data_IF_615658768718
#
_entry.id   IF_615658768718
#
_cell.length_a   1.000
_cell.length_b   1.000
_cell.length_c   1.000
_cell.angle_alpha   90.00
_cell.angle_beta   90.00
_cell.angle_gamma   90.00
#
_symmetry.space_group_name_H-M   'P 1'
#
loop_
_entity.id
_entity.type
_entity.pdbx_description
1 polymer ?
#
# COMPACT_ATOMS: atom_id res chain seq x y z
N UNK A 1 6.09 84.77 42.96
CA UNK A 1 5.38 84.07 41.40
C UNK A 1 6.02 82.49 41.59
N UNK A 2 5.03 81.27 42.47
CA UNK A 2 5.87 80.42 42.58
C UNK A 2 5.00 79.06 41.58
N UNK A 3 5.51 78.05 40.61
CA UNK A 3 4.64 77.77 39.95
C UNK A 3 5.44 76.38 40.22
N UNK A 4 4.19 75.51 40.80
CA UNK A 4 4.10 73.84 40.96
C UNK A 4 4.19 72.95 39.98
N UNK A 5 5.14 72.36 39.82
CA UNK A 5 5.05 71.26 38.90
C UNK A 5 4.83 70.08 39.36
N UNK A 6 4.11 69.50 38.89
CA UNK A 6 3.09 68.26 39.24
C UNK A 6 3.99 67.07 38.31
N UNK A 7 4.66 66.37 39.09
CA UNK A 7 5.34 65.44 38.71
C UNK A 7 3.99 64.05 39.03
N UNK A 8 3.61 63.60 37.09
CA UNK A 8 2.98 61.84 37.65
C UNK A 8 4.33 61.63 37.26
N UNK A 9 3.75 59.98 37.94
CA UNK A 9 4.80 58.97 38.28
C UNK A 9 3.52 58.24 37.28
N UNK A 10 3.84 57.58 36.01
CA UNK A 10 3.30 56.19 35.61
C UNK A 10 3.74 55.42 36.01
N UNK A 11 3.18 54.19 36.82
CA UNK A 11 3.32 52.89 37.44
C UNK A 11 2.78 52.09 35.85
N UNK A 12 3.95 52.08 35.05
CA UNK A 12 3.98 50.66 33.82
C UNK A 12 3.36 49.35 34.58
N UNK A 13 2.04 48.48 34.66
CA UNK A 13 2.17 47.28 35.04
C UNK A 13 2.47 46.52 34.42
N UNK A 14 3.67 45.78 34.30
CA UNK A 14 3.54 44.70 33.69
C UNK A 14 3.24 43.13 33.41
N UNK A 15 1.57 42.75 32.81
CA UNK A 15 1.36 42.09 33.04
C UNK A 15 2.31 40.80 32.34
N UNK A 16 2.48 39.86 32.89
CA UNK A 16 3.22 38.54 32.34
C UNK A 16 2.14 37.74 32.00
N UNK A 17 1.27 37.66 30.94
CA UNK A 17 1.00 36.42 30.50
C UNK A 17 1.91 35.03 30.40
N UNK A 18 1.37 34.71 31.46
CA UNK A 18 1.87 33.10 31.49
C UNK A 18 1.13 32.59 30.23
N UNK A 19 2.01 32.22 29.17
CA UNK A 19 1.17 31.00 27.85
C UNK A 19 1.06 29.75 28.77
N UNK A 20 0.62 29.30 28.87
CA UNK A 20 0.60 27.74 29.81
C UNK A 20 -0.03 27.23 28.22
N UNK A 21 1.25 26.42 27.56
CA UNK A 21 0.77 26.01 26.30
C UNK A 21 0.25 24.55 26.66
N UNK A 22 -0.93 24.80 26.54
CA UNK A 22 -2.07 23.53 26.67
C UNK A 22 -1.72 23.06 25.31
N UNK A 23 -0.92 21.63 25.74
CA UNK A 23 -0.66 20.31 24.85
C UNK A 23 -2.40 20.21 24.60
N UNK A 24 -2.74 20.26 23.53
CA UNK A 24 -3.99 19.54 23.14
C UNK A 24 -3.40 18.65 22.27
N UNK A 25 -3.56 16.95 23.62
CA UNK A 25 -3.70 15.96 23.23
C UNK A 25 -4.93 16.28 22.06
N UNK A 26 -4.40 15.94 20.89
CA UNK A 26 -5.17 15.44 20.05
C UNK A 26 -6.13 14.52 20.27
N UNK A 27 -7.66 14.34 19.84
CA UNK A 27 -8.81 13.01 20.67
C UNK A 27 -8.31 11.75 19.29
N UNK A 28 -8.91 10.72 20.05
CA UNK A 28 -8.41 9.73 19.62
C UNK A 28 -9.41 9.69 18.24
N UNK A 29 -9.27 8.84 17.26
CA UNK A 29 -9.98 9.18 15.79
C UNK A 29 -10.86 8.02 16.51
N UNK A 30 -12.73 8.51 16.07
CA UNK A 30 -13.63 7.83 16.23
C UNK A 30 -13.76 6.86 15.18
N UNK A 31 -13.99 5.35 16.22
CA UNK A 31 -14.61 4.30 15.52
C UNK A 31 -15.28 4.67 14.29
N UNK A 32 -15.30 3.97 13.13
CA UNK A 32 -16.12 3.92 11.93
C UNK A 32 -17.65 3.21 12.71
N UNK A 33 -18.63 3.79 12.39
CA UNK A 33 -19.86 2.50 11.90
C UNK A 33 -19.59 1.34 11.43
N UNK A 34 -20.29 0.39 12.22
CA UNK A 34 -20.09 -1.18 11.17
C UNK A 34 -20.94 -1.00 9.91
N UNK A 35 -22.08 -0.49 9.86
CA UNK A 35 -22.56 0.09 8.36
C UNK A 35 -21.54 0.80 7.68
N UNK A 36 -21.11 0.61 6.63
CA UNK A 36 -20.42 1.27 5.05
C UNK A 36 -21.69 1.31 3.83
N UNK A 37 -21.51 2.02 3.69
CA UNK A 37 -22.22 2.67 2.50
C UNK A 37 -21.58 1.95 1.17
N UNK A 38 -22.47 1.30 0.66
CA UNK A 38 -21.96 1.16 -0.98
C UNK A 38 -21.46 -0.94 -0.79
N UNK A 39 -21.46 -1.07 1.18
CA UNK A 39 -20.63 -2.22 1.29
C UNK A 39 -21.81 -3.05 2.08
N UNK A 40 -21.05 -4.69 2.11
CA UNK A 40 -21.87 -5.66 3.13
C UNK A 40 -20.72 -5.74 3.93
N UNK A 41 -20.61 -6.20 5.20
CA UNK A 41 -20.00 -6.67 6.15
C UNK A 41 -19.67 -7.96 5.82
N UNK A 42 -18.07 -8.83 6.10
CA UNK A 42 -18.24 -10.10 5.30
C UNK A 42 -17.45 -10.66 6.34
N UNK A 43 -16.62 -9.70 6.91
CA UNK A 43 -15.75 -10.42 8.56
C UNK A 43 -15.38 -9.08 9.55
N UNK A 44 -15.43 -9.72 10.58
CA UNK A 44 -15.30 -8.74 11.64
C UNK A 44 -15.10 -9.56 12.83
N UNK A 45 -13.78 -8.81 13.88
CA UNK A 45 -13.58 -9.05 14.80
C UNK A 45 -13.63 -7.88 15.79
N UNK A 46 -14.40 -7.29 16.92
CA UNK A 46 -14.77 -6.05 17.85
C UNK A 46 -13.38 -6.35 18.66
N UNK A 47 -12.64 -7.27 19.04
CA UNK A 47 -12.25 -7.76 20.31
C UNK A 47 -12.52 -7.38 21.77
N UNK A 48 -14.04 -7.50 21.57
CA UNK A 48 -14.52 -7.18 22.52
C UNK A 48 -15.11 -8.43 23.72
N UNK A 49 -14.56 -9.52 23.50
CA UNK A 49 -14.54 -10.64 24.25
C UNK A 49 -13.57 -10.73 24.84
N UNK A 50 -13.81 -11.78 26.13
CA UNK A 50 -12.95 -12.28 27.42
C UNK A 50 -11.44 -12.98 26.47
N UNK A 51 -11.74 -13.48 25.66
CA UNK A 51 -10.66 -14.77 24.87
C UNK A 51 -10.64 -14.04 23.59
N UNK A 52 -9.66 -14.64 22.53
CA UNK A 52 -9.51 -15.14 21.53
C UNK A 52 -10.53 -15.92 20.40
N UNK A 53 -11.33 -15.57 19.50
CA UNK A 53 -11.95 -16.19 18.40
C UNK A 53 -11.36 -17.40 18.27
N UNK A 54 -11.68 -18.34 18.37
CA UNK A 54 -10.54 -19.55 18.15
C UNK A 54 -11.13 -19.82 16.69
N UNK A 55 -12.53 -19.43 16.43
CA UNK A 55 -13.32 -19.84 14.52
C UNK A 55 -12.34 -18.93 14.15
N UNK A 56 -12.04 -17.71 14.28
CA UNK A 56 -11.17 -16.42 13.73
C UNK A 56 -9.98 -16.50 13.38
N UNK A 57 -9.48 -17.27 14.32
CA UNK A 57 -8.33 -17.01 14.64
C UNK A 57 -7.34 -18.07 15.46
N UNK A 58 -5.60 -17.82 15.06
CA UNK A 58 -4.65 -18.70 15.75
C UNK A 58 -3.57 -17.89 16.30
N UNK A 59 -2.83 -18.30 17.98
CA UNK A 59 -2.61 -17.04 18.36
C UNK A 59 -0.70 -17.20 18.46
N UNK A 60 -0.67 -18.00 17.13
CA UNK A 60 0.75 -18.19 16.48
C UNK A 60 1.17 -17.51 15.26
N UNK A 61 2.58 -17.37 15.81
CA UNK A 61 3.05 -16.53 14.27
C UNK A 61 4.21 -17.62 13.13
N UNK A 62 3.71 -17.86 12.33
CA UNK A 62 3.89 -18.76 11.10
C UNK A 62 4.82 -19.73 11.79
N UNK A 63 3.92 -20.81 12.51
CA UNK A 63 4.70 -21.60 13.26
C UNK A 63 5.45 -22.83 12.38
N UNK A 64 4.65 -23.29 10.92
CA UNK A 64 5.39 -23.91 10.41
C UNK A 64 7.27 -23.61 9.95
N UNK A 65 7.48 -22.59 10.55
CA UNK A 65 8.87 -21.99 10.65
C UNK A 65 9.70 -22.66 11.99
N UNK A 66 9.11 -23.04 12.70
CA UNK A 66 10.14 -22.80 13.98
C UNK A 66 10.02 -24.76 14.28
N UNK A 67 11.25 -25.26 14.90
CA UNK A 67 11.68 -26.38 15.03
C UNK A 67 10.28 -26.74 16.24
N UNK A 68 10.53 -26.18 17.25
CA UNK A 68 8.88 -26.41 18.13
C UNK A 68 7.84 -24.90 18.08
N UNK A 69 7.08 -25.65 17.48
CA UNK A 69 5.85 -24.07 17.05
C UNK A 69 5.81 -24.15 17.62
N UNK A 70 5.18 -24.45 19.24
CA UNK A 70 5.33 -23.80 20.80
C UNK A 70 5.18 -22.71 21.20
N UNK A 71 6.89 -22.46 20.54
CA UNK A 71 7.76 -20.79 20.04
C UNK A 71 7.10 -20.02 20.06
N UNK A 72 6.40 -20.25 18.75
CA UNK A 72 5.31 -18.85 17.89
C UNK A 72 4.29 -18.15 18.47
N UNK A 73 3.96 -19.15 19.70
CA UNK A 73 2.66 -18.95 20.59
C UNK A 73 2.98 -17.45 20.82
N UNK A 74 2.25 -16.66 20.30
CA UNK A 74 1.95 -14.60 20.93
C UNK A 74 1.69 -14.42 21.98
N UNK A 75 1.97 -13.18 22.65
CA UNK A 75 1.33 -13.08 23.53
C UNK A 75 0.06 -12.11 23.57
N UNK A 76 -1.07 -12.27 24.00
CA UNK A 76 -1.75 -11.21 23.85
C UNK A 76 -3.29 -10.66 25.49
N UNK A 77 -3.69 -10.26 24.94
CA UNK A 77 -4.72 -9.90 26.23
C UNK A 77 -5.61 -8.86 26.08
N UNK A 78 -7.24 -9.25 26.32
CA UNK A 78 -8.26 -8.15 25.89
C UNK A 78 -8.32 -7.02 27.30
N UNK A 79 -8.07 -5.75 26.55
CA UNK A 79 -7.89 -4.70 27.66
C UNK A 79 -9.06 -3.42 27.34
N UNK A 80 -9.55 -2.86 28.09
CA UNK A 80 -10.64 -1.88 27.47
C UNK A 80 -11.48 -2.13 25.87
N UNK A 81 -11.65 -3.32 25.46
CA UNK A 81 -12.15 -3.71 24.43
C UNK A 81 -11.54 -3.73 23.43
N UNK A 82 -10.55 -3.71 23.37
CA UNK A 82 -9.22 -3.88 22.47
C UNK A 82 -8.46 -5.36 22.95
N UNK A 83 -7.96 -5.69 21.48
CA UNK A 83 -6.83 -6.76 21.70
C UNK A 83 -5.21 -5.58 21.62
N UNK A 84 -4.80 -6.46 22.76
CA UNK A 84 -3.57 -6.07 23.10
C UNK A 84 -2.72 -6.92 22.81
N UNK A 85 -1.50 -7.06 21.68
CA UNK A 85 -0.66 -8.21 21.45
C UNK A 85 1.01 -7.11 21.84
N UNK A 86 1.93 -7.65 22.95
CA UNK A 86 2.27 -7.52 23.50
C UNK A 86 3.93 -8.72 23.16
N UNK A 87 5.22 -7.96 23.55
CA UNK A 87 6.00 -8.78 23.77
C UNK A 87 6.80 -8.22 24.84
N UNK A 88 7.22 -9.17 26.08
CA UNK A 88 8.05 -9.20 27.16
C UNK A 88 9.13 -9.50 27.05
N UNK A 89 10.19 -8.84 28.15
CA UNK A 89 11.58 -8.13 27.93
C UNK A 89 12.00 -10.15 28.50
N UNK A 90 11.37 -10.57 28.56
CA UNK A 90 11.91 -12.30 29.27
C UNK A 90 10.81 -13.49 28.36
N UNK A 91 10.46 -13.16 27.15
CA UNK A 91 9.65 -13.87 26.44
C UNK A 91 10.82 -14.65 25.61
N UNK A 92 10.22 -15.83 25.14
CA UNK A 92 11.59 -16.43 24.34
C UNK A 92 11.53 -16.26 23.23
N UNK A 93 12.67 -16.60 22.47
CA UNK A 93 12.67 -16.13 20.78
C UNK A 93 11.55 -17.15 19.76
N UNK A 94 11.01 -16.43 18.95
CA UNK A 94 9.99 -17.24 18.34
C UNK A 94 10.51 -18.34 17.47
N UNK A 95 11.71 -17.92 16.44
CA UNK A 95 11.79 -18.67 15.88
C UNK A 95 13.45 -18.94 15.90
N UNK A 96 14.12 -19.39 16.99
CA UNK A 96 15.77 -19.30 16.73
C UNK A 96 16.62 -20.04 15.85
N UNK A 97 16.21 -20.96 15.60
CA UNK A 97 16.89 -21.73 14.39
C UNK A 97 16.99 -20.64 12.78
N UNK A 98 16.41 -19.82 12.72
CA UNK A 98 16.04 -18.58 11.95
C UNK A 98 16.29 -17.63 12.11
N UNK A 99 15.56 -16.99 12.87
CA UNK A 99 15.80 -15.50 13.81
C UNK A 99 16.62 -14.73 14.42
N UNK A 100 17.25 -15.87 15.24
CA UNK A 100 18.45 -16.25 16.78
C UNK A 100 17.54 -15.81 17.93
N UNK A 101 17.22 -14.35 17.99
CA UNK A 101 16.81 -14.12 19.70
C UNK A 101 15.55 -12.99 19.02
N UNK A 102 15.03 -12.58 18.35
CA UNK A 102 14.17 -11.93 17.51
C UNK A 102 12.78 -12.88 18.46
N UNK A 103 12.02 -11.86 18.94
CA UNK A 103 10.44 -12.50 19.46
C UNK A 103 9.41 -11.71 18.84
N UNK A 104 8.54 -12.47 19.07
CA UNK A 104 7.11 -11.90 17.88
C UNK A 104 5.94 -12.81 18.79
N UNK A 105 4.79 -11.91 18.48
CA UNK A 105 3.68 -11.96 18.96
C UNK A 105 2.67 -11.64 17.80
N UNK A 106 1.74 -12.54 17.40
CA UNK A 106 0.37 -12.43 16.69
C UNK A 106 -0.53 -12.93 16.77
N UNK A 107 -1.70 -12.61 15.55
CA UNK A 107 -2.64 -13.40 15.59
C UNK A 107 -2.77 -13.79 14.17
N UNK A 108 -3.16 -14.75 13.33
CA UNK A 108 -3.27 -15.12 12.08
C UNK A 108 -4.59 -15.52 11.91
N UNK A 109 -5.42 -15.43 10.70
CA UNK A 109 -6.46 -15.93 10.61
C UNK A 109 -6.49 -17.44 9.27
N UNK A 110 -5.11 -17.75 9.36
CA UNK A 110 -4.63 -19.15 8.93
C UNK A 110 -4.09 -19.88 9.90
N UNK A 111 -3.60 -20.92 9.32
CA UNK A 111 -2.62 -21.97 10.11
C UNK A 111 -2.27 -22.88 8.93
N UNK A 112 -0.84 -22.93 8.14
CA UNK A 112 -0.85 -23.54 6.98
C UNK A 112 0.75 -23.89 6.31
N UNK A 113 1.19 -24.78 6.56
CA UNK A 113 2.68 -25.32 5.60
C UNK A 113 3.20 -24.23 4.84
N UNK A 114 4.28 -24.08 4.44
CA UNK A 114 4.71 -23.83 2.92
C UNK A 114 4.63 -21.66 2.88
N UNK A 115 3.81 -21.24 3.94
CA UNK A 115 3.36 -19.97 3.59
C UNK A 115 4.89 -18.90 3.70
N UNK A 116 4.71 -17.89 3.25
CA UNK A 116 5.88 -17.12 3.59
C UNK A 116 7.52 -17.80 3.13
N UNK A 117 7.80 -18.49 2.78
CA UNK A 117 8.67 -19.55 2.53
C UNK A 117 9.68 -18.67 1.69
N UNK A 118 10.22 -17.56 0.97
CA UNK A 118 10.79 -17.00 0.13
C UNK A 118 11.82 -17.46 -0.05
N UNK A 119 12.31 -18.09 0.89
CA UNK A 119 13.76 -18.01 0.33
C UNK A 119 14.54 -19.94 0.11
N UNK A 120 13.40 -20.95 -0.02
CA UNK A 120 13.69 -21.83 0.37
C UNK A 120 14.70 -22.57 1.44
N UNK A 121 14.84 -21.55 2.46
CA UNK A 121 15.83 -22.02 3.28
C UNK A 121 15.60 -21.78 4.86
N UNK A 122 14.25 -22.10 5.04
CA UNK A 122 13.26 -22.40 6.23
C UNK A 122 12.94 -23.92 6.00
N UNK A 123 13.41 -24.29 7.29
CA UNK A 123 13.08 -25.73 7.63
C UNK A 123 11.24 -25.31 7.32
N UNK A 124 10.34 -26.13 6.75
CA UNK A 124 9.39 -26.26 6.93
C UNK A 124 8.49 -27.14 7.23
N UNK A 125 7.68 -27.29 8.33
CA UNK A 125 7.08 -27.93 9.22
C UNK A 125 5.53 -28.11 8.57
N UNK A 126 5.11 -29.55 8.81
CA UNK A 126 4.14 -29.69 8.40
C UNK A 126 3.01 -29.33 9.58
N UNK A 127 1.75 -28.29 8.83
CA UNK A 127 1.20 -28.34 10.02
C UNK A 127 -0.43 -28.20 8.93
N UNK A 128 -1.86 -28.67 10.24
CA UNK A 128 -3.09 -29.27 9.59
C UNK A 128 -3.30 -27.77 9.06
N UNK A 129 -4.11 -27.60 7.58
CA UNK A 129 -4.26 -26.49 7.01
C UNK A 129 -5.70 -26.26 8.13
N UNK A 130 -5.82 -24.59 7.82
CA UNK A 130 -6.62 -24.29 8.54
C UNK A 130 -7.02 -23.07 7.89
N UNK A 131 -8.44 -22.13 8.12
CA UNK A 131 -8.45 -21.04 7.30
C UNK A 131 -9.29 -20.50 8.32
N UNK A 132 -9.42 -19.52 9.11
CA UNK A 132 -10.45 -18.74 10.26
C UNK A 132 -10.92 -17.76 9.14
N UNK A 133 -10.32 -16.96 8.31
CA UNK A 133 -10.83 -16.25 7.28
C UNK A 133 -9.83 -16.11 6.43
N UNK A 134 -9.87 -15.96 5.00
CA UNK A 134 -9.43 -15.70 3.65
C UNK A 134 -10.45 -15.05 2.45
N UNK A 135 -9.58 -14.22 2.13
CA UNK A 135 -10.60 -13.54 0.88
C UNK A 135 -9.68 -13.11 -0.10
N UNK A 136 -10.28 -12.78 -1.38
CA UNK A 136 -9.70 -12.05 -1.96
C UNK A 136 -11.02 -10.75 -2.61
N UNK A 137 -10.41 -8.96 -2.83
CA UNK A 137 -10.75 -8.01 -2.67
C UNK A 137 -11.86 -8.14 -1.44
N UNK A 138 -11.55 -6.55 -1.14
CA UNK A 138 -12.83 -5.70 -0.36
C UNK A 138 -12.41 -4.59 0.72
N UNK A 139 -12.56 -4.28 1.40
CA UNK A 139 -12.63 -2.76 1.81
C UNK A 139 -12.12 -3.02 3.50
N UNK A 140 -11.12 -3.29 3.35
CA UNK A 140 -10.09 -3.68 5.07
C UNK A 140 -10.13 -2.23 5.78
N UNK A 141 -10.21 -2.71 7.35
CA UNK A 141 -10.00 -1.67 8.22
C UNK A 141 -9.84 -2.31 9.64
N UNK A 142 -8.84 -1.70 9.85
CA UNK A 142 -8.59 -1.39 11.70
C UNK A 142 -8.53 -0.39 12.36
N UNK A 143 -8.94 -0.26 13.59
CA UNK A 143 -8.93 0.64 14.39
C UNK A 143 -7.53 0.48 15.37
N UNK A 144 -6.29 1.40 15.72
CA UNK A 144 -5.40 0.92 16.31
C UNK A 144 -4.54 2.39 16.94
N UNK A 145 -3.74 1.62 18.03
CA UNK A 145 -2.77 2.46 18.68
C UNK A 145 -1.95 2.08 18.80
N UNK A 146 -0.78 2.44 18.27
CA UNK A 146 0.76 1.84 17.73
C UNK A 146 1.52 1.74 19.40
N UNK A 147 2.37 1.11 19.10
CA UNK A 147 3.55 0.69 19.87
C UNK A 147 4.41 1.86 20.70
N UNK A 148 4.05 2.58 21.41
CA UNK A 148 5.20 3.71 22.13
C UNK A 148 6.32 3.36 22.73
N UNK A 149 7.50 2.49 22.34
CA UNK A 149 8.19 1.88 23.01
C UNK A 149 9.87 1.84 21.96
N UNK A 150 10.06 2.81 21.22
CA UNK A 150 11.45 2.70 20.36
C UNK A 150 12.33 2.05 20.35
N UNK A 151 13.38 1.63 19.54
CA UNK A 151 13.97 0.82 19.30
C UNK A 151 13.95 -0.30 18.37
N UNK A 152 14.37 -1.34 18.25
CA UNK A 152 14.11 -2.50 17.36
C UNK A 152 13.11 -3.30 17.25
N UNK A 153 12.56 -2.98 15.73
CA UNK A 153 11.71 -3.66 15.63
C UNK A 153 10.32 -3.15 15.13
N UNK A 154 8.99 -3.98 14.57
CA UNK A 154 8.10 -3.49 14.35
C UNK A 154 6.82 -3.89 15.03
N UNK A 155 5.63 -2.99 14.32
CA UNK A 155 3.93 -3.50 14.27
C UNK A 155 4.22 -3.77 13.06
N UNK A 156 3.02 -4.67 12.29
CA UNK A 156 2.54 -5.12 11.20
C UNK A 156 0.91 -5.54 11.22
N UNK A 157 0.21 -5.03 10.06
CA UNK A 157 -0.64 -5.36 9.30
C UNK A 157 -0.48 -5.82 8.36
N UNK A 158 -0.69 -7.26 7.47
CA UNK A 158 0.00 -7.34 6.70
C UNK A 158 -0.67 -8.62 5.99
N UNK A 159 -1.00 -9.22 4.65
CA UNK A 159 -1.40 -10.08 3.99
C UNK A 159 -0.76 -10.71 3.10
N UNK A 160 -0.83 -12.09 3.19
CA UNK A 160 0.29 -12.98 2.16
C UNK A 160 -1.06 -13.83 1.33
N UNK A 161 -0.18 -14.01 0.29
CA UNK A 161 -1.20 -15.04 -0.90
C UNK A 161 -1.38 -17.05 0.21
N UNK A 162 -2.16 -17.06 -0.14
CA UNK A 162 -2.66 -18.77 0.71
C UNK A 162 -2.36 -19.61 -0.32
N UNK A 163 -2.00 -19.45 -1.60
CA UNK A 163 -1.87 -20.87 -2.53
C UNK A 163 -0.56 -22.08 -2.04
N UNK A 164 0.32 -21.68 -1.58
CA UNK A 164 1.88 -21.97 -1.66
C UNK A 164 1.94 -23.62 -0.83
N UNK A 165 1.87 -24.55 -1.51
CA UNK A 165 0.90 -25.87 -0.89
C UNK A 165 2.55 -27.12 -1.18
N UNK A 166 3.48 -26.23 -1.96
CA UNK A 166 5.02 -26.96 -1.87
C UNK A 166 5.82 -26.48 -1.23
N UNK A 167 7.68 -26.95 -1.03
CA UNK A 167 8.53 -26.21 -0.94
C UNK A 167 9.03 -25.79 -2.09
N UNK A 168 8.05 -25.98 -3.41
CA UNK A 168 8.67 -25.53 -5.08
C UNK A 168 8.17 -23.91 -4.75
N UNK A 169 9.20 -23.01 -4.04
CA UNK A 169 8.29 -21.71 -4.09
C UNK A 169 9.04 -20.80 -5.62
N UNK A 170 9.75 -21.59 -6.10
CA UNK A 170 10.20 -20.99 -7.08
C UNK A 170 9.01 -21.72 -8.30
N UNK A 171 8.27 -21.94 -8.28
CA UNK A 171 7.13 -22.21 -8.98
C UNK A 171 5.57 -21.60 -8.71
N UNK A 172 5.54 -21.28 -7.16
CA UNK A 172 4.37 -21.20 -6.35
C UNK A 172 4.14 -19.53 -7.15
N UNK A 173 2.90 -19.26 -7.87
CA UNK A 173 2.57 -17.84 -8.42
C UNK A 173 1.68 -17.01 -7.48
N UNK A 174 1.20 -17.42 -6.62
CA UNK A 174 0.41 -17.00 -5.91
C UNK A 174 0.97 -16.47 -4.70
N UNK A 175 2.19 -16.14 -4.22
CA UNK A 175 3.13 -15.82 -3.61
C UNK A 175 3.15 -14.03 -2.66
N UNK A 176 2.36 -13.07 -3.37
CA UNK A 176 2.42 -11.95 -2.83
C UNK A 176 2.25 -11.48 -1.26
N UNK A 177 2.59 -10.84 -1.26
CA UNK A 177 2.37 -9.83 0.30
C UNK A 177 2.26 -8.18 0.15
N UNK A 178 0.88 -8.28 0.89
CA UNK A 178 0.81 -6.79 0.85
C UNK A 178 0.60 -6.31 2.84
N UNK A 179 1.79 -5.17 2.74
CA UNK A 179 1.62 -4.95 3.98
C UNK A 179 1.10 -3.52 3.76
N UNK A 180 0.07 -3.96 4.60
CA UNK A 180 -1.64 -2.04 4.86
C UNK A 180 -0.81 -1.36 5.67
N UNK A 181 -0.48 -2.03 7.05
CA UNK A 181 0.80 -1.21 7.90
C UNK A 181 2.02 -1.94 8.53
N UNK A 182 2.83 -1.03 8.62
CA UNK A 182 4.40 -1.20 9.39
C UNK A 182 4.76 -0.36 9.59
N UNK A 183 5.13 -0.56 10.76
CA UNK A 183 5.90 1.24 11.74
C UNK A 183 6.75 0.64 12.27
N UNK A 184 8.02 1.02 12.33
CA UNK A 184 8.86 0.55 12.68
C UNK A 184 9.05 1.34 14.48
N UNK A 185 9.12 0.73 15.32
CA UNK A 185 9.69 1.42 16.75
C UNK A 185 10.21 2.80 16.76
N UNK A 186 11.70 2.29 16.02
CA UNK A 186 12.66 3.99 16.00
C UNK A 186 11.91 4.60 15.29
N UNK A 187 11.43 4.44 14.09
CA UNK A 187 10.36 5.61 13.92
C UNK A 187 8.86 6.02 13.85
N UNK A 188 8.09 5.82 15.16
CA UNK A 188 6.23 5.57 14.95
C UNK A 188 5.99 6.25 14.57
N UNK A 189 6.18 7.90 14.12
CA UNK A 189 5.65 8.31 13.35
C UNK A 189 5.29 7.92 11.51
N UNK A 190 5.84 7.27 11.43
CA UNK A 190 6.23 7.06 9.63
C UNK A 190 5.37 5.60 9.94
N UNK A 191 4.63 5.53 8.67
CA UNK A 191 3.64 4.54 8.15
C UNK A 191 4.57 3.99 7.05
N UNK A 192 5.01 3.13 6.74
CA UNK A 192 4.93 1.87 5.48
C UNK A 192 4.52 1.07 5.40
N UNK A 193 4.06 1.23 4.21
CA UNK A 193 3.07 0.16 3.33
C UNK A 193 4.01 -0.21 2.03
N UNK A 194 3.82 -1.34 1.92
CA UNK A 194 4.60 -2.15 1.28
C UNK A 194 3.72 -3.17 0.31
N UNK A 195 4.45 -4.03 -1.19
CA UNK A 195 3.18 -4.99 -1.72
C UNK A 195 4.79 -5.72 -2.68
N UNK A 196 4.63 -6.62 -2.23
CA UNK A 196 5.69 -7.54 -2.79
C UNK A 196 5.39 -8.88 -4.17
N UNK A 197 5.41 -8.79 -4.81
CA UNK A 197 5.19 -10.13 -5.99
C UNK A 197 6.08 -11.00 -5.59
N UNK A 198 7.19 -11.09 -4.62
CA UNK A 198 8.20 -12.40 -4.59
C UNK A 198 8.12 -13.01 -5.78
N UNK A 199 7.53 -14.24 -5.76
CA UNK A 199 7.61 -14.88 -7.44
C UNK A 199 6.11 -14.65 -8.42
N UNK A 200 5.33 -14.37 -7.75
CA UNK A 200 3.80 -13.45 -8.50
C UNK A 200 4.53 -12.81 -9.65
N UNK A 201 4.34 -13.23 -10.77
CA UNK A 201 4.94 -12.39 -11.99
C UNK A 201 3.38 -11.32 -12.74
N UNK A 202 2.93 -11.74 -11.48
CA UNK A 202 1.56 -10.57 -12.64
C UNK A 202 1.28 -9.47 -11.60
N UNK A 203 2.05 -10.01 -10.15
CA UNK A 203 1.97 -8.74 -9.36
C UNK A 203 3.06 -8.36 -8.78
N UNK A 204 3.22 -6.64 -9.14
CA UNK A 204 4.65 -6.31 -9.13
C UNK A 204 5.83 -6.43 -9.81
N UNK A 205 4.88 -7.68 -10.83
CA UNK A 205 6.27 -8.24 -11.65
C UNK A 205 6.86 -9.34 -11.15
N UNK A 206 6.74 -9.83 -10.00
CA UNK A 206 8.23 -10.25 -8.97
C UNK A 206 8.86 -9.66 -8.59
N UNK A 207 8.83 -8.17 -8.37
CA UNK A 207 9.51 -7.15 -7.86
C UNK A 207 8.59 -6.38 -6.42
N UNK A 208 9.24 -5.48 -5.98
CA UNK A 208 8.40 -5.15 -4.94
C UNK A 208 8.11 -3.36 -4.99
N UNK A 209 7.16 -3.21 -4.13
CA UNK A 209 6.81 -1.41 -4.29
C UNK A 209 6.76 -1.33 -2.62
N UNK A 210 7.25 -0.03 -2.41
CA UNK A 210 6.82 0.87 -0.56
C UNK A 210 6.57 1.77 -0.77
N UNK A 211 6.21 2.30 0.33
CA UNK A 211 6.43 3.95 0.57
C UNK A 211 5.99 3.99 1.67
N UNK A 212 7.17 4.87 2.58
CA UNK A 212 7.41 5.25 3.42
C UNK A 212 7.10 6.74 3.81
N UNK A 213 5.73 7.27 4.75
CA UNK A 213 5.67 8.76 4.95
C UNK A 213 5.56 9.10 6.40
N UNK A 214 5.46 9.90 6.74
CA UNK A 214 5.27 10.61 7.49
C UNK A 214 3.51 10.12 7.94
N UNK A 215 2.67 9.92 9.16
CA UNK A 215 1.00 9.78 9.26
C UNK A 215 0.70 11.36 8.59
N UNK A 216 -0.48 11.03 8.33
CA UNK A 216 -1.23 12.71 7.71
C UNK A 216 -1.06 13.89 8.59
N UNK A 217 -1.84 13.30 9.93
CA UNK A 217 -2.13 13.80 11.01
C UNK A 217 -2.10 12.76 12.79
N UNK A 218 -1.92 13.39 13.87
CA UNK A 218 -2.14 12.84 15.23
C UNK A 218 -0.34 12.45 15.93
N UNK A 219 -1.04 11.35 16.64
CA UNK A 219 0.22 10.62 17.00
C UNK A 219 0.05 9.27 17.15
N UNK A 220 0.51 8.16 16.70
CA UNK A 220 -0.34 7.09 16.05
C UNK A 220 0.23 6.26 17.48
N UNK A 221 1.11 6.64 17.92
CA UNK A 221 1.80 5.94 19.23
C UNK A 221 0.29 6.51 21.15
N UNK A 222 -0.05 7.76 20.34
CA UNK A 222 -0.83 7.96 21.78
C UNK A 222 -2.21 8.19 21.90
N UNK A 223 -3.11 7.93 20.34
CA UNK A 223 -3.76 7.88 20.19
C UNK A 223 -4.75 7.23 18.84
N UNK A 224 -5.97 6.52 19.11
CA UNK A 224 -6.04 5.44 18.18
C UNK A 224 -6.34 6.28 16.62
N UNK A 225 -5.74 5.60 15.92
CA UNK A 225 -6.08 5.90 14.39
C UNK A 225 -6.85 5.07 13.69
N UNK A 226 -7.63 5.44 12.56
CA UNK A 226 -7.84 4.36 11.55
C UNK A 226 -6.97 4.06 10.08
N UNK A 227 -6.62 2.68 10.42
CA UNK A 227 -6.03 2.21 9.22
C UNK A 227 -6.84 1.32 7.94
N UNK A 228 -6.73 1.52 6.65
CA UNK A 228 -7.68 1.07 5.66
C UNK A 228 -7.37 0.86 4.41
N UNK A 229 -7.75 -0.46 3.56
CA UNK A 229 -7.28 -0.48 2.18
C UNK A 229 -8.50 -1.02 1.61
N UNK A 230 -8.72 0.01 0.75
CA UNK A 230 -9.50 -1.16 -0.59
C UNK A 230 -8.96 -1.65 -1.43
N UNK A 231 -8.82 -2.54 -1.44
CA UNK A 231 -8.64 -3.76 -2.65
C UNK A 231 -9.34 -4.11 -3.73
N UNK A 232 -9.17 -3.82 -4.71
CA UNK A 232 -9.74 -3.92 -6.19
C UNK A 232 -9.37 -5.10 -7.37
N UNK A 233 -9.60 -5.33 -7.79
CA UNK A 233 -8.97 -5.90 -9.30
C UNK A 233 -7.60 -5.32 -9.82
N UNK A 234 -8.13 -3.86 -9.85
CA UNK A 234 -6.77 -3.13 -10.30
C UNK A 234 -5.97 -2.38 -9.86
N UNK A 235 -6.25 -2.12 -8.09
CA UNK A 235 -4.99 -1.03 -7.20
C UNK A 235 -5.79 -1.26 -5.34
N UNK A 236 -4.66 -1.10 -5.03
CA UNK A 236 -4.96 -0.90 -3.56
C UNK A 236 -4.40 0.46 -3.43
N UNK A 237 -5.75 1.00 -2.61
CA UNK A 237 -6.23 2.11 -1.75
C UNK A 237 -5.67 2.43 -0.35
N UNK A 238 -4.72 2.98 -0.27
CA UNK A 238 -4.68 3.39 1.37
C UNK A 238 -4.84 4.46 2.18
N UNK A 239 -5.39 3.95 3.26
CA UNK A 239 -6.27 5.14 3.85
C UNK A 239 -6.22 5.72 5.61
N UNK A 240 -5.76 6.57 5.70
CA UNK A 240 -5.60 7.06 7.25
C UNK A 240 -6.56 7.71 7.46
N UNK A 241 -7.19 8.13 8.66
CA UNK A 241 -8.44 8.30 9.11
C UNK A 241 -9.53 8.80 8.35
N UNK A 242 -9.90 7.93 7.57
CA UNK A 242 -10.64 7.98 6.35
C UNK A 242 -10.47 8.87 4.84
N UNK A 243 -8.71 8.88 5.07
CA UNK A 243 -8.39 9.98 3.96
C UNK A 243 -7.15 8.97 3.19
N UNK A 244 -7.98 8.96 1.82
CA UNK A 244 -7.16 8.55 0.93
C UNK A 244 -5.75 9.14 0.68
N UNK A 245 -4.46 7.93 1.51
CA UNK A 245 -3.52 8.43 0.99
C UNK A 245 -2.36 8.32 0.14
N UNK A 246 -2.42 6.74 -0.38
CA UNK A 246 -1.82 6.25 -1.78
C UNK A 246 -2.35 5.48 -2.06
N UNK A 247 -2.12 5.23 -3.58
CA UNK A 247 -2.71 4.36 -4.34
C UNK A 247 -1.34 3.57 -5.52
N UNK A 248 -1.55 2.18 -5.32
CA UNK A 248 -0.88 1.05 -5.86
C UNK A 248 -1.58 0.59 -7.04
N UNK A 249 -1.42 0.76 -8.10
CA UNK A 249 -2.13 0.63 -9.32
C UNK A 249 -1.87 -0.53 -10.04
N UNK A 250 -2.17 -1.93 -8.84
CA UNK A 250 -2.29 -3.31 -9.11
C UNK A 250 -2.58 -4.15 -7.91
N UNK A 251 -2.63 -5.21 -8.52
CA UNK A 251 -3.12 -5.83 -7.69
C UNK A 251 -3.04 -7.21 -7.60
N UNK A 252 -3.24 -7.99 -6.60
CA UNK A 252 -2.67 -9.43 -6.91
C UNK A 252 -4.64 -9.80 -6.69
N UNK A 253 -4.51 -11.17 -7.86
CA UNK A 253 -6.02 -11.90 -7.98
C UNK A 253 -6.28 -12.90 -7.24
N UNK A 254 -5.49 -13.50 -6.24
CA UNK A 254 -5.98 -14.30 -5.44
C UNK A 254 -6.50 -14.63 -4.13
N UNK A 255 -6.58 -15.58 -2.95
CA UNK A 255 -7.07 -15.03 -2.29
C UNK A 255 -5.97 -14.92 -0.87
N UNK A 256 -5.58 -14.39 0.07
CA UNK A 256 -5.17 -13.89 0.82
C UNK A 256 -5.71 -14.25 2.29
N UNK A 257 -5.02 -14.50 3.46
CA UNK A 257 -4.80 -14.41 4.71
C UNK A 257 -4.24 -13.30 5.25
N UNK A 258 -4.71 -12.91 6.55
CA UNK A 258 -3.82 -11.41 7.46
C UNK A 258 -3.72 -12.16 8.22
N UNK A 259 -2.57 -11.22 8.87
CA UNK A 259 -1.21 -11.18 10.31
C UNK A 259 -1.21 -10.03 11.07
N UNK A 260 -2.02 -9.76 11.97
CA UNK A 260 -1.49 -8.81 12.82
C UNK A 260 -0.78 -9.26 13.87
N UNK A 261 0.68 -8.54 13.78
CA UNK A 261 2.11 -9.14 15.01
C UNK A 261 2.66 -8.17 15.22
N UNK A 262 3.34 -7.84 16.52
CA UNK A 262 4.48 -7.19 16.61
C UNK A 262 5.60 -8.39 17.08
N UNK A 263 6.79 -7.68 16.59
CA UNK A 263 8.07 -8.21 16.03
C UNK A 263 9.59 -7.59 16.59
N UNK A 264 9.78 -7.84 17.60
CA UNK A 264 11.48 -7.07 17.91
C UNK A 264 12.53 -7.66 16.94
N UNK A 265 13.19 -6.51 16.54
CA UNK A 265 14.49 -7.04 15.61
C UNK A 265 16.04 -7.36 16.04
N UNK A 266 16.40 -8.80 16.01
CA UNK A 266 17.55 -8.43 16.55
C UNK A 266 18.49 -8.09 15.72
N UNK A 267 18.77 -7.31 14.73
CA UNK A 267 20.00 -6.75 13.80
C UNK A 267 19.97 -5.40 13.61
N UNK A 268 19.15 -4.60 14.45
CA UNK A 268 18.93 -3.14 14.29
C UNK A 268 20.02 -2.71 14.95
N UNK A 269 20.59 -3.34 16.14
CA UNK A 269 21.80 -2.73 16.91
C UNK A 269 21.27 -1.35 17.90
N UNK A 270 19.67 -1.18 17.76
CA UNK A 270 18.73 -0.11 18.55
C UNK A 270 18.57 -1.02 19.84
N UNK A 271 18.94 -0.44 21.05
CA UNK A 271 18.46 -1.17 21.92
C UNK A 271 17.51 -0.48 22.44
N UNK A 272 16.20 -0.96 23.27
CA UNK A 272 15.10 -0.04 23.58
C UNK A 272 14.64 -1.29 24.46
N UNK A 273 14.92 -0.50 25.81
CA UNK A 273 14.88 -0.76 27.34
C UNK A 273 12.86 -0.26 27.41
N UNK A 274 12.34 -0.29 27.33
CA UNK A 274 10.87 0.34 27.48
C UNK A 274 10.20 -1.33 27.12
N UNK A 275 9.91 -2.15 28.05
CA UNK A 275 8.82 -3.21 27.94
C UNK A 275 7.70 -3.05 28.91
N UNK A 276 6.68 -3.99 28.68
CA UNK A 276 6.40 -4.35 27.22
C UNK A 276 6.00 -3.33 26.07
N UNK A 277 6.48 -4.40 24.89
CA UNK A 277 6.34 -3.57 23.92
C UNK A 277 4.84 -4.29 23.37
N UNK A 278 4.16 -3.46 23.03
CA UNK A 278 2.53 -3.17 23.09
C UNK A 278 1.79 -2.49 22.54
N UNK A 279 0.78 -2.72 20.77
CA UNK A 279 0.19 -2.65 20.62
C UNK A 279 -1.40 -2.77 20.36
N UNK A 280 -2.30 -2.14 20.54
CA UNK A 280 -3.97 -2.11 20.71
C UNK A 280 -4.51 -2.34 19.46
N UNK A 281 -5.48 -2.95 19.03
CA UNK A 281 -6.12 -3.28 18.04
C UNK A 281 -7.82 -3.38 18.69
N UNK A 282 -8.58 -1.81 18.18
CA UNK A 282 -10.14 -1.96 18.65
C UNK A 282 -10.90 -3.08 17.94
N UNK A 283 -10.49 -3.23 16.44
CA UNK A 283 -11.38 -3.55 15.95
C UNK A 283 -10.62 -4.22 14.47
N UNK A 284 -10.85 -5.09 13.55
CA UNK A 284 -10.67 -5.39 12.70
C UNK A 284 -11.73 -5.92 11.55
N UNK A 285 -12.06 -5.20 10.48
CA UNK A 285 -13.17 -4.97 9.67
C UNK A 285 -12.84 -5.30 8.45
N UNK A 286 -13.58 -6.38 7.77
CA UNK A 286 -13.96 -6.01 6.25
C UNK A 286 -15.08 -6.33 5.73
N UNK A 287 -15.03 -5.73 4.57
CA UNK A 287 -16.61 -5.64 3.63
C UNK A 287 -16.29 -5.62 2.07
N UNK A 288 -17.23 -6.42 1.78
CA UNK A 288 -17.20 -6.65 0.25
C UNK A 288 -18.13 -5.52 -0.42
N UNK A 289 -17.98 -5.00 -1.72
CA UNK A 289 -18.53 -3.84 -2.72
C UNK A 289 -19.91 -4.55 -2.77
N UNK A 290 -21.25 -3.83 -2.47
CA UNK A 290 -22.45 -4.63 -2.67
C UNK A 290 -22.11 -4.95 -4.79
N UNK A 291 -21.48 -3.96 -5.56
CA UNK A 291 -21.59 -3.41 -7.05
C UNK A 291 -20.53 -5.06 -7.30
N UNK A 292 -20.26 -5.71 -6.54
CA UNK A 292 -18.98 -6.80 -6.81
C UNK A 292 -17.79 -6.65 -7.26
N UNK A 293 -16.98 -7.01 -7.72
CA UNK A 293 -15.22 -6.27 -8.34
C UNK A 293 -15.29 -6.82 -9.58
N UNK A 294 -15.99 -7.33 -10.50
CA UNK A 294 -15.90 -7.32 -12.13
C UNK A 294 -15.28 -5.94 -12.29
N UNK A 295 -14.63 -5.87 -13.18
CA UNK A 295 -14.06 -4.44 -14.06
C UNK A 295 -14.83 -4.22 -15.09
N UNK A 296 -15.73 -3.31 -14.73
CA UNK A 296 -16.41 -2.81 -15.99
C UNK A 296 -15.34 -2.51 -17.16
N UNK A 297 -15.51 -3.77 -18.34
CA UNK A 297 -14.86 -2.88 -20.01
C UNK A 297 -15.39 -1.50 -20.00
N UNK A 298 -14.49 -0.72 -19.51
CA UNK A 298 -14.70 0.88 -19.19
C UNK A 298 -13.92 1.43 -21.01
N UNK A 299 -13.21 0.48 -21.45
CA UNK A 299 -12.72 0.92 -22.22
C UNK A 299 -11.52 2.03 -21.84
N UNK A 300 -11.28 2.57 -20.47
CA UNK A 300 -9.95 3.47 -19.75
C UNK A 300 -9.29 2.48 -19.35
N UNK A 301 -7.81 3.41 -19.80
CA UNK A 301 -6.74 2.08 -19.16
C UNK A 301 -5.88 3.50 -18.69
N UNK A 302 -5.22 3.25 -17.80
CA UNK A 302 -4.26 4.19 -17.25
C UNK A 302 -2.67 2.94 -18.03
N UNK A 303 -1.94 3.90 -18.83
CA UNK A 303 -0.59 2.61 -19.22
C UNK A 303 0.47 3.09 -18.23
N UNK A 304 1.24 2.18 -17.89
CA UNK A 304 1.94 2.43 -17.01
C UNK A 304 3.11 1.52 -17.70
N UNK A 305 4.16 2.40 -17.64
CA UNK A 305 5.81 1.74 -18.09
C UNK A 305 6.28 0.72 -17.86
N UNK A 306 6.62 -0.45 -18.13
CA UNK A 306 7.40 -1.37 -17.73
C UNK A 306 8.54 -1.28 -17.31
N UNK A 307 9.56 -0.32 -17.22
CA UNK A 307 11.20 -0.22 -17.15
C UNK A 307 11.15 0.72 -16.03
N UNK A 308 9.89 1.68 -16.04
CA UNK A 308 9.67 2.84 -15.04
C UNK A 308 9.15 2.50 -14.16
N UNK A 309 8.00 1.84 -14.16
CA UNK A 309 6.24 1.65 -13.23
C UNK A 309 5.81 3.41 -12.89
N UNK A 310 5.98 3.96 -14.02
CA UNK A 310 5.17 5.58 -14.35
C UNK A 310 4.70 5.55 -15.19
N UNK A 311 3.68 6.04 -15.36
CA UNK A 311 2.00 6.45 -15.86
C UNK A 311 1.72 7.39 -17.02
N UNK A 312 1.91 7.29 -18.09
CA UNK A 312 1.41 8.33 -19.04
C UNK A 312 0.51 9.02 -18.57
N UNK A 313 0.75 10.67 -18.26
CA UNK A 313 -0.43 11.42 -18.72
C UNK A 313 0.04 12.83 -19.37
N UNK A 314 -1.72 13.47 -18.98
CA UNK A 314 -1.13 15.21 -19.53
C UNK A 314 -1.45 15.89 -18.54
N UNK A 315 -0.10 16.96 -18.62
CA UNK A 315 -0.11 18.15 -18.09
C UNK A 315 -0.73 19.10 -18.65
N UNK A 316 -1.86 19.93 -18.37
CA UNK A 316 -2.05 21.33 -18.60
C UNK A 316 -1.74 22.37 -19.30
N UNK A 317 -0.21 22.23 -18.65
CA UNK A 317 0.82 23.51 -18.90
C UNK A 317 1.86 23.17 -20.26
N UNK A 318 2.03 21.85 -20.66
CA UNK A 318 2.36 21.36 -21.33
C UNK A 318 2.13 20.56 -22.85
N UNK A 319 2.58 21.20 -23.81
CA UNK A 319 1.98 20.12 -25.19
C UNK A 319 2.30 19.20 -25.50
N UNK A 320 2.90 18.29 -24.08
CA UNK A 320 3.54 16.73 -24.47
C UNK A 320 3.34 16.21 -23.62
N UNK A 321 2.54 14.72 -24.01
CA UNK A 321 2.55 13.46 -23.08
C UNK A 321 3.91 13.54 -22.13
N UNK A 322 3.26 13.19 -20.91
CA UNK A 322 4.77 13.21 -19.34
C UNK A 322 4.42 11.81 -19.40
N UNK A 323 5.44 11.09 -18.47
CA UNK A 323 5.26 10.55 -17.95
C UNK A 323 5.76 10.60 -16.04
N UNK A 324 5.23 10.21 -15.03
CA UNK A 324 5.00 10.25 -13.81
C UNK A 324 4.29 9.35 -12.73
N UNK A 325 4.14 9.88 -11.53
CA UNK A 325 3.06 9.47 -10.61
C UNK A 325 1.73 9.75 -11.73
N UNK A 326 0.56 8.85 -11.35
CA UNK A 326 -0.60 9.36 -11.14
C UNK A 326 -0.84 10.96 -10.48
N UNK A 327 -1.67 12.16 -11.65
CA UNK A 327 -1.53 13.27 -10.73
C UNK A 327 -2.90 13.11 -9.90
N UNK A 328 -3.41 14.31 -9.31
CA UNK A 328 -4.42 14.36 -8.21
C UNK A 328 -5.45 13.98 -8.74
N UNK A 329 -5.74 14.59 -10.09
CA UNK A 329 -6.85 14.57 -10.95
C UNK A 329 -6.94 13.50 -11.84
N UNK A 330 -7.20 12.15 -11.79
CA UNK A 330 -6.21 10.84 -12.54
C UNK A 330 -7.12 11.15 -13.65
N UNK A 331 -8.38 11.41 -14.23
CA UNK A 331 -8.08 11.43 -15.26
C UNK A 331 -7.49 11.89 -16.50
N UNK A 332 -6.50 12.70 -16.26
CA UNK A 332 -4.97 13.08 -16.53
C UNK A 332 -4.41 11.95 -17.33
N UNK A 333 -4.52 11.03 -16.13
CA UNK A 333 -3.49 9.89 -16.81
C UNK A 333 -4.97 8.63 -17.30
N UNK A 334 -6.04 8.82 -17.66
CA UNK A 334 -6.73 7.86 -18.36
C UNK A 334 -6.72 8.01 -19.70
N UNK A 335 -6.78 7.47 -20.52
CA UNK A 335 -6.80 7.19 -21.62
C UNK A 335 -7.90 5.74 -22.42
N UNK A 336 -8.73 6.46 -22.93
CA UNK A 336 -9.50 5.94 -23.70
C UNK A 336 -8.89 5.25 -25.34
N UNK A 337 -8.59 3.91 -25.29
CA UNK A 337 -8.38 3.46 -26.72
C UNK A 337 -9.59 3.29 -27.79
N UNK A 338 -9.56 4.23 -28.69
CA UNK A 338 -10.68 4.21 -29.60
C UNK A 338 -9.79 3.63 -31.10
N UNK A 339 -10.89 2.37 -31.22
CA UNK A 339 -10.32 1.75 -32.94
C UNK A 339 -10.46 2.67 -33.90
N UNK A 340 -9.47 2.80 -34.88
CA UNK A 340 -9.78 3.12 -36.54
C UNK A 340 -8.45 2.27 -37.49
N UNK A 341 -9.47 1.77 -38.69
CA UNK A 341 -9.08 1.05 -39.40
C UNK A 341 -7.90 0.40 -39.01
N UNK A 342 -8.14 -0.44 -38.05
CA UNK A 342 -7.12 -1.63 -37.37
C UNK A 342 -5.86 -0.91 -36.64
N UNK A 343 -5.97 0.22 -36.04
CA UNK A 343 -5.10 0.94 -35.61
C UNK A 343 -5.71 1.60 -34.10
N UNK A 344 -5.00 2.11 -33.19
CA UNK A 344 -5.71 2.27 -31.65
C UNK A 344 -5.29 4.02 -31.71
N UNK A 345 -6.58 4.78 -31.52
CA UNK A 345 -6.11 6.32 -31.05
C UNK A 345 -6.05 5.94 -29.35
N UNK A 346 -5.21 6.94 -28.80
CA UNK A 346 -4.97 7.08 -27.12
C UNK A 346 -5.58 8.72 -27.14
N UNK A 347 -6.80 8.27 -26.76
CA UNK A 347 -7.92 9.76 -26.27
C UNK A 347 -7.91 9.66 -25.06
N UNK A 348 -7.19 10.84 -24.50
CA UNK A 348 -7.07 11.35 -22.95
C UNK A 348 -8.73 11.74 -22.25
N UNK A 349 -9.03 11.19 -21.46
CA UNK A 349 -10.57 11.09 -20.60
C UNK A 349 -10.50 12.61 -20.01
N UNK A 350 -9.85 13.62 -19.53
CA UNK A 350 -9.62 14.63 -18.58
C UNK A 350 -9.45 15.74 -20.63
N UNK A 351 -9.42 15.69 -21.02
CA UNK A 351 -9.23 16.65 -22.55
C UNK A 351 -10.23 16.28 -23.68
N UNK A 352 -10.04 15.10 -23.51
CA UNK A 352 -10.80 14.46 -25.15
C UNK A 352 -9.66 14.73 -25.96
N UNK A 353 -8.10 15.09 -25.67
CA UNK A 353 -7.51 15.07 -26.93
C UNK A 353 -6.98 13.81 -27.12
N UNK A 354 -5.71 13.88 -28.00
CA UNK A 354 -5.24 12.25 -28.54
C UNK A 354 -3.87 12.70 -28.31
N UNK A 355 -3.17 11.50 -28.28
CA UNK A 355 -1.90 11.32 -28.43
C UNK A 355 -1.20 11.56 -29.58
N UNK A 356 -0.19 12.19 -30.73
CA UNK A 356 0.19 12.19 -31.64
C UNK A 356 1.93 12.95 -31.69
N UNK A 357 2.02 12.82 -32.85
CA UNK A 357 3.56 12.96 -33.41
C UNK A 357 3.56 14.17 -34.62
N UNK A 358 2.47 15.01 -34.68
CA UNK A 358 2.55 16.05 -35.88
C UNK A 358 3.55 16.72 -36.08
N UNK A 359 3.92 17.44 -35.24
CA UNK A 359 4.74 17.96 -35.24
C UNK A 359 6.39 17.48 -35.14
N UNK A 360 6.61 16.55 -35.35
CA UNK A 360 7.98 15.76 -35.62
C UNK A 360 8.68 16.43 -34.41
N UNK A 361 8.57 16.61 -33.01
CA UNK A 361 9.67 17.11 -32.32
C UNK A 361 10.58 15.77 -31.35
N UNK A 362 10.27 14.60 -31.44
CA UNK A 362 10.96 13.77 -31.04
C UNK A 362 10.34 13.07 -29.30
N UNK A 363 9.05 13.83 -29.24
CA UNK A 363 8.25 13.54 -28.42
C UNK A 363 6.89 13.34 -28.49
N UNK A 364 6.37 12.75 -27.62
CA UNK A 364 4.94 12.83 -27.88
C UNK A 364 4.31 13.56 -27.47
N UNK A 365 3.22 14.16 -28.32
CA UNK A 365 2.31 15.34 -27.99
C UNK A 365 0.88 14.97 -27.59
N UNK A 366 0.18 15.24 -27.32
CA UNK A 366 -1.28 16.03 -26.80
C UNK A 366 -2.31 16.77 -27.53
N UNK A 367 -2.86 16.68 -28.58
CA UNK A 367 -4.27 18.02 -28.81
C UNK A 367 -5.13 17.49 -29.78
N UNK A 368 -5.80 18.44 -29.98
CA UNK A 368 -7.36 18.16 -31.00
C UNK A 368 -6.63 17.63 -32.23
N UNK A 369 -6.41 16.76 -32.90
CA UNK A 369 -6.33 16.74 -33.74
C UNK A 369 -7.30 15.37 -33.95
N UNK A 370 -7.49 15.51 -35.61
CA UNK A 370 -8.40 14.66 -36.48
C UNK A 370 -8.26 13.16 -36.08
N UNK A 371 -8.96 11.88 -35.68
CA UNK A 371 -8.81 11.02 -35.87
C UNK A 371 -8.38 10.31 -37.08
N UNK A 372 -8.69 11.07 -38.44
CA UNK A 372 -8.38 10.44 -39.84
C UNK A 372 -6.60 10.89 -39.89
N UNK A 373 -5.93 11.29 -39.16
CA UNK A 373 -4.52 11.66 -38.73
C UNK A 373 -3.62 10.11 -38.89
N UNK A 374 -2.72 10.21 -39.42
CA UNK A 374 -1.69 9.01 -38.78
C UNK A 374 -1.21 9.44 -37.95
N UNK A 375 -0.69 10.26 -37.72
CA UNK A 375 -0.05 10.87 -36.62
C UNK A 375 -0.27 10.61 -35.17
N UNK A 376 -1.89 10.08 -35.07
CA UNK A 376 -2.60 10.36 -34.00
C UNK A 376 -2.94 8.69 -33.44
N UNK A 377 -2.44 7.60 -34.90
CA UNK A 377 -2.65 6.51 -35.13
C UNK A 377 -1.97 5.25 -34.44
N UNK A 378 -1.67 4.34 -34.40
CA UNK A 378 -0.82 3.60 -33.43
C UNK A 378 -1.16 2.20 -33.26
N UNK A 379 -0.30 1.64 -34.25
CA UNK A 379 -0.47 0.07 -34.86
C UNK A 379 -0.35 -0.67 -32.73
N UNK A 380 -0.93 -1.07 -31.90
CA UNK A 380 -0.65 -1.86 -30.98
C UNK A 380 -0.33 -3.32 -30.85
N UNK A 381 0.79 -3.15 -30.63
CA UNK A 381 1.78 -4.60 -30.63
C UNK A 381 1.67 -5.58 -28.96
N UNK A 382 1.43 -6.79 -28.79
CA UNK A 382 1.70 -7.72 -27.95
C UNK A 382 3.04 -7.81 -27.92
N UNK A 383 3.63 -8.39 -26.28
CA UNK A 383 5.02 -8.35 -26.30
C UNK A 383 4.76 -9.20 -24.55
N UNK A 384 4.57 -10.38 -24.22
CA UNK A 384 4.11 -10.93 -23.29
C UNK A 384 3.01 -9.90 -22.54
N UNK A 385 2.92 -9.69 -21.09
CA UNK A 385 1.69 -8.66 -20.96
C UNK A 385 1.69 -7.44 -21.42
N UNK A 386 2.52 -6.95 -21.98
CA UNK A 386 2.59 -5.58 -22.50
C UNK A 386 2.21 -5.18 -23.83
N UNK A 387 2.03 -4.05 -24.23
CA UNK A 387 1.87 -3.56 -25.43
C UNK A 387 2.77 -2.50 -25.63
N UNK A 388 2.77 -2.08 -26.63
CA UNK A 388 3.66 -1.58 -27.90
C UNK A 388 2.25 -0.70 -28.57
N UNK A 389 3.14 0.15 -28.72
CA UNK A 389 2.44 1.32 -29.86
C UNK A 389 3.23 2.10 -31.08
N UNK A 390 3.19 1.74 -31.92
CA UNK A 390 4.14 2.47 -32.89
C UNK A 390 3.59 2.95 -34.01
N UNK A 391 3.96 4.35 -34.34
CA UNK A 391 2.97 5.19 -34.97
C UNK A 391 2.61 4.55 -36.48
N UNK A 392 1.66 4.75 -37.21
CA UNK A 392 1.21 4.56 -38.39
C UNK A 392 2.25 5.63 -39.68
N UNK A 393 2.17 6.88 -39.04
CA UNK A 393 2.90 7.70 -40.05
C UNK A 393 4.12 7.33 -40.38
N UNK A 394 4.92 7.11 -38.60
CA UNK A 394 6.10 6.80 -38.86
C UNK A 394 6.31 5.63 -38.37
N UNK A 395 6.27 4.07 -39.10
CA UNK A 395 5.84 2.82 -38.64
C UNK A 395 7.37 2.51 -38.24
N UNK A 396 8.48 3.34 -37.76
CA UNK A 396 10.02 2.48 -37.11
C UNK A 396 9.62 3.38 -35.77
N UNK A 397 8.96 4.44 -35.49
CA UNK A 397 8.91 5.11 -34.38
C UNK A 397 7.57 4.25 -33.64
N UNK A 398 8.12 4.00 -31.84
CA UNK A 398 7.68 3.61 -31.18
C UNK A 398 7.53 4.33 -29.70
N UNK A 399 6.50 4.30 -29.03
CA UNK A 399 6.66 5.06 -27.49
C UNK A 399 7.48 4.72 -26.67
N UNK A 400 8.80 5.15 -25.88
CA UNK A 400 9.45 5.61 -24.98
C UNK A 400 9.24 6.29 -23.94
N UNK A 401 10.40 6.20 -23.15
CA UNK A 401 10.60 6.70 -21.78
C UNK A 401 12.16 7.00 -21.24
N UNK A 402 13.19 7.50 -22.61
CA UNK A 402 14.63 6.60 -22.37
C UNK A 402 14.94 8.33 -21.47
N UNK A 403 14.90 9.62 -21.65
CA UNK A 403 15.24 10.59 -21.76
C UNK A 403 15.42 11.36 -20.79
N UNK A 404 14.91 10.62 -19.44
CA UNK A 404 14.77 10.86 -17.99
C UNK A 404 14.10 12.40 -17.61
N UNK A 405 13.30 13.18 -19.04
CA UNK A 405 12.79 14.44 -18.81
C UNK A 405 11.27 14.40 -18.54
N UNK A 406 10.90 12.75 -17.98
CA UNK A 406 9.45 13.06 -17.63
C UNK A 406 8.74 12.85 -18.63
N UNK A 407 8.79 13.24 -20.15
CA UNK A 407 7.98 13.29 -20.86
C UNK A 407 7.88 11.91 -22.62
N UNK A 408 6.95 12.00 -22.60
CA UNK A 408 7.29 10.46 -23.84
C UNK A 408 8.10 10.98 -25.12
N UNK A 409 8.91 10.16 -25.49
CA UNK A 409 9.41 10.36 -26.47
C UNK A 409 9.28 9.09 -27.45
N UNK A 410 9.08 9.32 -28.46
CA UNK A 410 9.36 8.13 -29.75
C UNK A 410 10.41 7.64 -30.99
N UNK A 411 10.77 6.69 -30.85
CA UNK A 411 11.70 6.14 -31.69
C UNK A 411 11.71 4.74 -31.96
N UNK A 412 13.30 4.85 -32.53
CA UNK A 412 13.46 2.95 -33.15
C UNK A 412 13.71 2.36 -31.90
N UNK A 413 13.11 1.76 -31.43
CA UNK A 413 13.31 0.66 -29.92
C UNK A 413 13.27 -0.77 -30.27
N UNK A 414 13.74 -1.52 -30.29
CA UNK A 414 13.47 -2.77 -30.16
C UNK A 414 12.56 -3.43 -29.31
N UNK A 415 12.08 -4.59 -29.70
CA UNK A 415 11.09 -4.71 -28.75
C UNK A 415 11.35 -5.55 -27.60
N UNK A 416 12.54 -5.78 -27.52
CA UNK A 416 13.11 -6.04 -25.83
C UNK A 416 12.96 -4.97 -25.24
N UNK A 417 13.49 -3.78 -25.28
CA UNK A 417 13.21 -2.63 -24.61
C UNK A 417 11.94 -2.46 -23.69
N UNK A 418 12.28 -2.50 -22.79
CA UNK A 418 11.39 -2.05 -21.71
C UNK A 418 10.62 -0.54 -21.48
N UNK A 419 11.40 0.03 -21.69
CA UNK A 419 10.90 1.43 -22.38
C UNK A 419 10.45 1.68 -22.67
N UNK A 420 9.77 0.83 -23.99
CA UNK A 420 9.05 0.72 -24.98
C UNK A 420 7.81 -0.08 -24.51
N UNK A 421 7.35 -0.53 -23.35
CA UNK A 421 6.48 -1.74 -23.10
C UNK A 421 5.52 -0.96 -22.36
N UNK A 422 4.19 -1.36 -22.88
CA UNK A 422 3.24 -0.56 -21.81
C UNK A 422 2.24 -1.50 -20.78
N UNK A 423 2.00 -1.61 -19.94
CA UNK A 423 0.84 -2.52 -18.96
C UNK A 423 -0.48 -1.47 -19.17
N UNK A 424 -1.27 -2.00 -19.53
CA UNK A 424 -2.86 -1.48 -19.77
C UNK A 424 -3.68 -1.87 -18.79
N UNK A 425 -3.83 -1.06 -17.79
CA UNK A 425 -4.63 -1.31 -16.43
C UNK A 425 -5.50 -0.57 -16.68
N UNK A 426 -6.91 -1.28 -16.87
CA UNK A 426 -8.27 -1.28 -16.80
C UNK A 426 -9.03 -0.89 -15.40
N UNK A 427 -9.96 0.35 -15.35
CA UNK A 427 -10.05 1.16 -14.48
C UNK A 427 -11.63 0.93 -14.37
#
# INVERSE_FOLDING_TARGET
MKKLVKMLCSMAVFSFAIMASMNVHAADTPANPVEKEGYTLDFADEFNGPSLDTEKWTDYYLPHWCDDPSKAKGNYRFENGCLVEYITEDQAAWCPEHDGTVKSSAIMSFDKSWIHNFSGTTDNHDRPTWYGYKTKYGYFEIRAKLANCGGGGHQAWWMVGLQQDTDDWFNSTETGEIDILETFFSTPDAWRIAAFGWNDPNFQSGSWWSSQDNVPSGQPTEEFHIYAMDWTPTSLKFYYDNQLVKVLYDSPDYEMGTILNIYTDAGSGVHNDVWPKEWYVDYYRVWKSNDGYDTPDTGEYLLRNHQTGKFAYIDSADEHVKYGDVPANEDYAKWALEEFEGYVLLKNVATGEYMHIENLTGYVEHGSVPSTYWSAQWAMDTVGNYKRFTNRWQPDQTIHTEDGLSKLQYGACPETWWTSQWQLIEL
#
